data_IF_827599284576
#
_entry.id   IF_827599284576
#
_cell.length_a   1.000
_cell.length_b   1.000
_cell.length_c   1.000
_cell.angle_alpha   90.00
_cell.angle_beta   90.00
_cell.angle_gamma   90.00
#
_symmetry.space_group_name_H-M   'P 1'
#
loop_
_entity.id
_entity.type
_entity.pdbx_description
1 polymer ?
#
# COMPACT_ATOMS: atom_id res chain seq x y z
N UNK A 1 24.82 -24.32 -51.44
CA UNK A 1 23.75 -24.89 -50.24
C UNK A 1 24.26 -23.87 -49.36
N UNK A 2 22.93 -22.47 -49.94
CA UNK A 2 23.01 -21.36 -49.08
C UNK A 2 21.83 -21.58 -47.85
N UNK A 3 22.33 -21.06 -46.39
CA UNK A 3 21.91 -21.41 -45.53
C UNK A 3 21.23 -19.94 -45.31
N UNK A 4 19.67 -19.78 -45.63
CA UNK A 4 18.83 -18.71 -44.92
C UNK A 4 18.47 -18.45 -43.92
N UNK A 5 18.95 -17.31 -42.93
CA UNK A 5 18.69 -17.59 -41.50
C UNK A 5 17.27 -17.12 -41.58
N UNK A 6 16.44 -17.04 -40.99
CA UNK A 6 15.02 -16.81 -40.71
C UNK A 6 15.12 -15.39 -39.66
N UNK A 7 14.36 -14.61 -40.85
CA UNK A 7 14.38 -13.31 -39.70
C UNK A 7 13.56 -13.49 -38.36
N UNK A 8 14.15 -12.35 -37.35
CA UNK A 8 13.53 -12.30 -35.89
C UNK A 8 11.90 -12.38 -35.72
N UNK A 9 11.33 -13.13 -34.85
CA UNK A 9 9.95 -12.54 -34.81
C UNK A 9 9.39 -11.46 -34.01
N UNK A 10 8.29 -11.00 -34.89
CA UNK A 10 7.85 -9.78 -34.58
C UNK A 10 7.76 -10.00 -32.85
N UNK A 11 8.12 -8.34 -32.27
CA UNK A 11 7.89 -8.21 -30.67
C UNK A 11 6.19 -7.88 -31.27
N UNK A 12 5.73 -8.31 -29.48
CA UNK A 12 3.82 -8.54 -29.16
C UNK A 12 4.24 -7.10 -29.15
N UNK A 13 3.35 -6.33 -29.98
CA UNK A 13 2.50 -5.07 -29.43
C UNK A 13 1.87 -5.22 -28.24
N UNK A 14 2.48 -4.39 -27.25
CA UNK A 14 1.58 -4.10 -25.94
C UNK A 14 0.70 -3.73 -25.91
N UNK A 15 -0.67 -4.33 -25.71
CA UNK A 15 -2.20 -4.22 -25.47
C UNK A 15 -2.67 -2.70 -25.55
N UNK A 16 -3.34 -1.93 -26.41
CA UNK A 16 -3.62 -0.69 -26.89
C UNK A 16 -3.99 -0.26 -25.56
N UNK A 17 -2.79 0.78 -25.41
CA UNK A 17 -3.27 1.83 -24.20
C UNK A 17 -4.44 2.10 -24.58
N UNK A 18 -5.52 2.50 -23.81
CA UNK A 18 -6.67 2.98 -23.18
C UNK A 18 -6.42 4.68 -22.86
N UNK A 19 -6.90 5.05 -24.38
CA UNK A 19 -6.63 6.63 -24.30
C UNK A 19 -7.40 7.72 -23.39
N UNK A 20 -7.70 8.32 -23.35
CA UNK A 20 -8.27 9.57 -22.07
C UNK A 20 -9.44 9.40 -22.05
N UNK A 21 -9.94 8.94 -21.16
CA UNK A 21 -11.62 8.73 -21.08
C UNK A 21 -12.69 9.61 -21.58
N UNK A 22 -13.61 9.68 -22.24
CA UNK A 22 -13.98 11.00 -23.10
C UNK A 22 -15.35 11.30 -21.59
N UNK A 23 -14.51 12.81 -21.71
CA UNK A 23 -15.38 13.61 -20.27
C UNK A 23 -14.28 14.96 -19.87
N UNK A 24 -15.23 15.84 -19.38
CA UNK A 24 -14.34 16.97 -18.96
C UNK A 24 -13.42 16.38 -18.00
N UNK A 25 -12.30 17.21 -17.95
CA UNK A 25 -11.22 17.12 -16.36
C UNK A 25 -11.76 17.32 -15.31
N UNK A 26 -12.19 16.13 -14.70
CA UNK A 26 -12.19 16.40 -13.11
C UNK A 26 -11.31 17.20 -11.66
N UNK A 27 -11.58 17.83 -11.11
CA UNK A 27 -10.74 18.94 -9.99
C UNK A 27 -10.90 17.69 -9.27
N UNK A 28 -9.76 16.95 -8.26
CA UNK A 28 -9.71 15.90 -7.34
C UNK A 28 -9.01 16.49 -6.06
N UNK A 29 -9.36 16.83 -4.74
CA UNK A 29 -8.63 16.81 -4.00
C UNK A 29 -8.51 15.69 -2.77
N UNK A 30 -6.68 15.10 -2.95
CA UNK A 30 -6.52 13.95 -2.30
C UNK A 30 -6.00 14.44 -0.48
N UNK A 31 -6.85 13.79 -0.04
CA UNK A 31 -6.39 13.63 1.40
C UNK A 31 -6.18 12.49 2.27
N UNK A 32 -4.55 12.96 3.12
CA UNK A 32 -4.00 12.02 3.43
C UNK A 32 -4.03 12.07 4.61
N UNK A 33 -4.53 11.19 5.55
CA UNK A 33 -4.49 10.84 7.47
C UNK A 33 -2.86 11.14 8.11
N UNK A 34 -2.29 11.32 7.22
CA UNK A 34 -0.53 11.65 8.27
C UNK A 34 0.37 11.57 7.00
N UNK A 35 1.39 12.19 7.78
CA UNK A 35 2.58 12.48 7.03
C UNK A 35 3.84 11.30 7.29
N UNK A 36 3.47 10.19 8.09
CA UNK A 36 4.34 9.27 7.78
C UNK A 36 4.51 8.11 6.55
N UNK A 37 5.92 7.86 6.58
CA UNK A 37 6.31 7.26 5.34
C UNK A 37 5.79 6.07 5.17
N UNK A 38 4.59 4.92 4.07
CA UNK A 38 4.00 4.47 4.09
C UNK A 38 3.25 3.74 2.79
N UNK A 39 2.92 2.89 2.68
CA UNK A 39 2.27 2.25 0.95
C UNK A 39 1.22 2.87 0.92
N UNK A 40 0.13 3.16 1.70
CA UNK A 40 -1.28 3.86 1.14
C UNK A 40 -0.97 5.34 0.84
N UNK A 41 -0.05 6.33 1.64
CA UNK A 41 -0.02 7.37 1.53
C UNK A 41 1.16 7.65 0.19
N UNK A 42 1.66 6.79 -0.09
CA UNK A 42 2.90 7.01 -1.19
C UNK A 42 1.87 6.49 -2.40
N UNK A 43 0.78 5.19 -2.38
CA UNK A 43 0.16 4.71 -3.48
C UNK A 43 -0.59 6.07 -3.68
N UNK A 44 -1.69 6.76 -3.02
CA UNK A 44 -2.13 8.08 -2.93
C UNK A 44 -1.81 8.79 -3.79
N UNK A 45 -0.25 9.23 -3.59
CA UNK A 45 0.32 10.35 -4.58
C UNK A 45 0.66 9.91 -5.66
N UNK A 46 1.12 8.35 -5.95
CA UNK A 46 1.37 8.11 -7.13
C UNK A 46 0.21 7.73 -8.21
N UNK A 47 -1.24 7.38 -7.29
CA UNK A 47 -2.60 7.42 -8.43
C UNK A 47 -2.56 8.76 -8.40
N UNK A 48 -2.23 10.09 -7.66
CA UNK A 48 -2.35 11.82 -7.98
C UNK A 48 -1.73 11.97 -9.27
N UNK A 49 -0.39 11.85 -9.41
CA UNK A 49 0.46 11.74 -10.15
C UNK A 49 -0.17 11.24 -11.39
N UNK A 50 -0.67 10.30 -11.48
CA UNK A 50 -1.22 9.42 -12.88
C UNK A 50 -2.28 10.13 -13.02
N UNK A 51 -3.58 10.45 -12.11
CA UNK A 51 -4.43 11.06 -12.27
C UNK A 51 -4.08 12.62 -13.33
N UNK A 52 -3.19 13.35 -12.77
CA UNK A 52 -3.04 14.49 -13.31
C UNK A 52 -2.23 14.25 -14.85
N UNK A 53 -1.41 13.48 -14.84
CA UNK A 53 -1.17 12.57 -16.20
C UNK A 53 -2.08 12.45 -17.43
N UNK A 54 -3.23 11.89 -16.71
CA UNK A 54 -4.31 12.06 -17.43
C UNK A 54 -5.45 13.11 -17.94
N UNK A 55 -4.63 13.96 -17.28
CA UNK A 55 -5.43 15.42 -17.53
C UNK A 55 -6.11 16.12 -16.51
N UNK A 56 -6.49 14.91 -15.37
CA UNK A 56 -7.05 15.98 -13.84
C UNK A 56 -5.93 16.66 -13.64
N UNK A 57 -6.94 17.91 -13.20
CA UNK A 57 -6.70 18.42 -11.34
C UNK A 57 -6.04 17.98 -10.20
N UNK A 58 -5.33 18.05 -9.60
CA UNK A 58 -5.42 17.20 -8.36
C UNK A 58 -4.19 18.30 -7.51
N UNK A 59 -4.82 18.13 -6.20
CA UNK A 59 -4.11 19.11 -4.90
C UNK A 59 -4.58 17.87 -4.08
N UNK A 60 -3.23 18.12 -3.28
CA UNK A 60 -3.16 17.27 -1.87
C UNK A 60 -3.27 18.25 -0.53
N UNK A 61 -4.12 17.70 0.37
CA UNK A 61 -3.67 18.12 1.65
C UNK A 61 -3.66 16.63 2.51
N UNK A 62 -2.64 16.95 3.39
CA UNK A 62 -2.04 16.25 4.99
C UNK A 62 -2.34 16.26 6.06
N UNK A 63 -2.94 15.63 7.13
CA UNK A 63 -2.45 15.88 8.48
C UNK A 63 -1.27 15.96 9.29
N UNK A 64 -0.96 17.50 9.31
CA UNK A 64 0.29 17.71 10.29
C UNK A 64 0.65 16.83 11.47
N UNK A 65 1.22 16.08 11.41
CA UNK A 65 1.76 14.68 12.40
C UNK A 65 2.94 14.95 12.27
N UNK A 66 3.58 14.98 13.83
CA UNK A 66 5.08 14.74 14.31
C UNK A 66 5.46 13.31 14.01
N UNK A 67 6.48 13.08 12.83
CA UNK A 67 6.97 12.03 12.74
C UNK A 67 8.41 12.09 12.27
N UNK A 68 8.82 10.74 12.39
CA UNK A 68 10.49 10.69 12.62
C UNK A 68 11.16 10.73 11.00
N UNK A 69 10.19 10.22 9.89
CA UNK A 69 10.53 10.59 8.71
C UNK A 69 9.07 11.25 8.25
N UNK A 70 9.41 12.19 7.34
CA UNK A 70 8.09 12.16 6.67
C UNK A 70 8.25 12.00 5.41
N UNK A 71 6.90 11.78 4.69
CA UNK A 71 6.22 11.66 3.63
C UNK A 71 6.60 13.33 1.88
N UNK A 72 6.60 14.29 3.15
CA UNK A 72 6.96 15.35 2.30
C UNK A 72 7.96 15.89 0.89
N UNK A 73 9.15 15.35 1.23
CA UNK A 73 10.09 15.22 0.53
C UNK A 73 9.77 14.57 -0.98
N UNK A 74 8.77 12.89 -0.65
CA UNK A 74 8.02 12.33 -1.51
C UNK A 74 7.06 12.96 -2.36
N UNK A 75 6.16 13.74 -1.61
CA UNK A 75 5.25 14.91 -2.23
C UNK A 75 5.84 15.77 -3.07
N UNK A 76 6.91 16.60 -2.79
CA UNK A 76 7.74 17.57 -3.82
C UNK A 76 8.22 16.59 -4.77
N UNK A 77 8.44 15.74 -4.86
CA UNK A 77 9.34 14.83 -5.81
C UNK A 77 8.33 14.27 -6.97
N UNK A 78 7.07 14.13 -6.47
CA UNK A 78 6.10 13.51 -7.12
C UNK A 78 5.12 15.01 -7.57
N UNK A 79 5.62 15.83 -7.70
CA UNK A 79 5.41 17.47 -7.67
C UNK A 79 3.85 17.89 -6.82
N UNK A 80 3.73 17.46 -6.06
CA UNK A 80 2.72 17.95 -4.57
C UNK A 80 3.42 18.67 -3.84
N UNK A 81 2.39 19.82 -3.13
CA UNK A 81 2.51 20.61 -1.84
C UNK A 81 1.99 20.36 -0.95
N UNK A 82 1.24 19.76 -0.50
CA UNK A 82 0.47 19.28 0.50
C UNK A 82 0.01 20.25 1.09
N UNK A 83 -1.39 21.11 1.52
CA UNK A 83 -1.61 22.05 2.23
C UNK A 83 -1.41 21.03 3.74
N UNK A 84 -1.01 21.42 4.71
CA UNK A 84 -1.12 21.30 6.24
C UNK A 84 -1.85 20.95 6.68
N UNK A 85 -2.94 20.13 7.48
CA UNK A 85 -4.17 20.77 8.51
C UNK A 85 -3.84 20.11 9.57
N UNK A 86 -4.00 20.88 10.87
CA UNK A 86 -3.56 20.42 12.23
C UNK A 86 -3.91 19.31 12.33
N UNK A 87 -3.49 18.65 13.43
CA UNK A 87 -3.63 16.85 14.04
C UNK A 87 -4.77 16.98 15.08
N UNK A 88 -4.79 17.80 15.59
CA UNK A 88 -6.00 18.19 16.38
C UNK A 88 -6.98 18.61 16.10
N UNK A 89 -8.22 18.58 15.65
CA UNK A 89 -9.45 19.35 15.28
C UNK A 89 -10.61 18.78 15.44
N UNK A 90 -11.82 18.86 15.80
CA UNK A 90 -13.15 18.23 15.30
C UNK A 90 -13.42 17.72 14.05
N UNK A 91 -14.40 17.09 14.26
CA UNK A 91 -14.88 16.53 12.74
C UNK A 91 -15.54 17.90 11.91
N UNK A 92 -16.27 18.57 12.92
CA UNK A 92 -16.71 19.74 12.02
C UNK A 92 -15.95 20.80 11.51
N UNK A 93 -14.63 21.41 12.50
CA UNK A 93 -13.79 21.76 12.13
C UNK A 93 -12.85 21.64 10.94
N UNK A 94 -12.29 20.30 10.64
CA UNK A 94 -12.21 19.48 9.39
C UNK A 94 -12.51 19.18 8.61
N UNK A 95 -13.91 19.84 8.89
CA UNK A 95 -14.62 19.40 7.46
C UNK A 95 -14.68 20.72 6.91
N UNK A 96 -14.58 21.49 7.92
CA UNK A 96 -14.81 23.34 7.26
C UNK A 96 -13.76 23.33 6.75
N UNK A 97 -12.18 23.03 6.97
CA UNK A 97 -11.11 23.02 6.48
C UNK A 97 -11.28 23.00 5.27
N UNK A 98 -11.69 21.34 5.03
CA UNK A 98 -11.60 20.44 3.41
C UNK A 98 -12.49 21.36 2.46
N UNK A 99 -13.53 21.42 3.00
CA UNK A 99 -14.63 22.39 2.27
C UNK A 99 -13.70 23.58 2.14
N UNK A 100 -13.04 24.44 2.78
CA UNK A 100 -12.18 25.78 2.02
C UNK A 100 -11.17 25.34 1.16
N UNK A 101 -10.10 23.95 1.29
CA UNK A 101 -9.47 23.18 -0.45
C UNK A 101 -10.32 23.14 -1.29
N UNK A 102 -11.89 22.47 -0.91
CA UNK A 102 -12.40 22.46 -1.87
C UNK A 102 -12.95 23.55 -2.72
N UNK A 103 -13.35 24.28 -2.16
CA UNK A 103 -13.55 26.28 -2.77
C UNK A 103 -12.79 26.48 -3.07
N UNK A 104 -11.25 26.59 -2.71
CA UNK A 104 -10.44 27.19 -3.50
C UNK A 104 -9.59 26.07 -4.50
N UNK A 105 -9.73 25.40 -4.77
CA UNK A 105 -9.47 24.45 -5.98
C UNK A 105 -10.44 24.42 -6.82
N UNK A 106 -11.62 24.46 -6.18
CA UNK A 106 -12.97 24.12 -7.31
C UNK A 106 -12.93 22.71 -7.81
N UNK A 107 -12.89 21.94 -6.55
CA UNK A 107 -12.89 20.67 -6.44
C UNK A 107 -14.16 19.91 -6.88
N UNK A 108 -14.29 19.08 -7.42
CA UNK A 108 -15.56 18.31 -8.01
C UNK A 108 -15.57 17.15 -6.68
N UNK A 109 -14.20 16.58 -6.52
CA UNK A 109 -14.06 15.40 -5.69
C UNK A 109 -13.39 15.34 -4.47
N UNK A 110 -13.35 15.08 -3.59
CA UNK A 110 -12.52 14.93 -2.44
C UNK A 110 -12.24 13.48 -2.10
N UNK A 111 -11.38 13.04 -2.63
CA UNK A 111 -10.68 11.43 -1.95
C UNK A 111 -9.92 11.56 -0.86
N UNK A 112 -10.22 10.91 0.17
CA UNK A 112 -9.15 10.59 1.49
C UNK A 112 -8.48 9.41 1.14
N UNK A 113 -7.31 9.16 1.52
CA UNK A 113 -6.83 7.72 2.06
C UNK A 113 -6.87 7.46 3.51
N UNK A 114 -7.81 6.83 4.16
CA UNK A 114 -7.67 6.72 5.46
C UNK A 114 -9.28 7.06 5.91
N UNK A 115 -9.63 6.16 6.56
CA UNK A 115 -11.13 6.00 7.10
C UNK A 115 -11.16 7.02 8.04
N UNK A 116 -10.54 7.65 8.95
CA UNK A 116 -10.63 8.62 9.93
C UNK A 116 -11.03 9.75 9.22
N UNK A 117 -10.62 10.16 8.56
CA UNK A 117 -10.86 11.62 7.48
C UNK A 117 -12.77 11.50 6.85
N UNK A 118 -13.12 9.91 6.48
CA UNK A 118 -14.23 10.01 5.74
C UNK A 118 -15.44 10.47 6.05
N UNK A 119 -15.95 11.00 7.33
CA UNK A 119 -17.00 12.18 8.32
C UNK A 119 -16.83 13.46 7.69
N UNK A 120 -15.30 13.66 8.13
CA UNK A 120 -15.33 15.00 7.71
C UNK A 120 -15.32 15.51 6.69
N UNK A 121 -14.43 14.55 5.25
CA UNK A 121 -14.65 14.31 4.05
C UNK A 121 -16.08 14.40 3.31
N UNK A 122 -16.79 13.87 3.77
CA UNK A 122 -18.53 13.85 3.48
C UNK A 122 -19.02 14.71 3.74
N UNK A 123 -19.33 15.31 4.72
CA UNK A 123 -19.70 16.66 5.49
C UNK A 123 -18.86 17.88 4.54
N UNK A 124 -17.87 18.20 4.65
CA UNK A 124 -17.43 18.85 3.62
C UNK A 124 -17.80 19.05 2.28
N UNK A 125 -17.76 17.73 1.84
CA UNK A 125 -18.61 17.57 -0.25
C UNK A 125 -20.00 18.14 0.68
N UNK A 126 -21.00 17.70 1.23
CA UNK A 126 -22.22 17.69 1.47
C UNK A 126 -22.80 19.01 0.77
N UNK A 127 -23.93 19.81 0.19
CA UNK A 127 -24.27 21.00 0.31
C UNK A 127 -25.05 21.23 -1.18
N UNK A 128 -24.79 22.56 -1.38
CA UNK A 128 -25.56 22.95 -2.87
C UNK A 128 -24.66 23.13 -4.08
N UNK A 129 -23.38 23.13 -4.12
CA UNK A 129 -22.41 22.52 -5.11
C UNK A 129 -22.45 21.22 -5.45
N UNK A 130 -22.55 20.15 -6.63
CA UNK A 130 -22.55 19.07 -6.75
C UNK A 130 -20.46 18.30 -6.69
N UNK A 131 -20.51 18.25 -5.55
CA UNK A 131 -19.40 16.91 -5.06
C UNK A 131 -19.51 16.17 -4.55
N UNK A 132 -18.55 15.11 -4.46
CA UNK A 132 -18.51 13.83 -4.10
C UNK A 132 -17.80 13.86 -2.80
N UNK A 133 -17.61 13.02 -2.13
CA UNK A 133 -16.34 12.64 -1.29
C UNK A 133 -16.44 10.98 -1.29
N UNK A 134 -15.00 10.52 -1.92
CA UNK A 134 -14.51 8.81 -1.67
C UNK A 134 -13.37 8.85 -0.78
N UNK A 135 -13.96 7.57 0.08
CA UNK A 135 -12.72 6.98 1.26
C UNK A 135 -12.27 6.03 0.58
N UNK A 136 -10.72 5.69 0.49
CA UNK A 136 -10.18 4.40 0.39
C UNK A 136 -9.49 4.12 1.72
N UNK A 137 -9.93 2.63 2.02
CA UNK A 137 -10.02 2.13 3.46
C UNK A 137 -8.44 0.63 3.01
N UNK A 138 -7.37 0.79 2.92
CA UNK A 138 -6.72 0.13 2.28
C UNK A 138 -5.80 -0.89 4.18
N UNK A 139 -6.56 -0.49 5.16
CA UNK A 139 -6.55 -1.56 5.90
C UNK A 139 -6.75 -2.97 6.27
N UNK A 140 -6.25 -3.74 6.79
CA UNK A 140 -6.74 -5.47 6.99
C UNK A 140 -8.37 -5.37 7.65
N UNK A 141 -9.22 -4.23 8.01
CA UNK A 141 -10.18 -4.59 8.64
C UNK A 141 -11.38 -3.45 8.13
N UNK A 142 -12.41 -4.24 8.39
CA UNK A 142 -13.19 -2.71 7.70
C UNK A 142 -13.54 -2.06 9.17
N UNK A 143 -13.64 -0.90 9.30
CA UNK A 143 -13.88 -0.12 10.35
C UNK A 143 -15.55 1.03 9.99
N UNK A 144 -16.02 1.10 11.05
CA UNK A 144 -17.38 1.82 11.49
C UNK A 144 -17.25 3.24 11.51
N UNK A 145 -15.86 4.17 11.05
CA UNK A 145 -16.37 5.39 11.24
C UNK A 145 -16.96 5.91 9.64
N UNK A 146 -16.79 5.34 8.44
CA UNK A 146 -17.11 6.14 7.30
C UNK A 146 -18.76 6.07 6.74
N UNK A 147 -19.26 7.16 6.47
CA UNK A 147 -21.05 6.99 6.26
C UNK A 147 -21.38 5.92 5.48
N UNK A 148 -22.54 5.23 5.64
CA UNK A 148 -22.71 4.04 4.69
C UNK A 148 -23.57 4.54 3.19
N UNK A 149 -23.68 5.97 2.78
CA UNK A 149 -23.75 6.05 1.48
C UNK A 149 -22.05 6.79 0.69
N UNK A 150 -21.39 6.85 1.99
CA UNK A 150 -20.15 7.55 1.45
C UNK A 150 -19.19 6.61 0.67
N UNK A 151 -19.20 6.59 -0.75
CA UNK A 151 -18.14 5.47 -1.61
C UNK A 151 -17.00 5.14 -0.45
N UNK A 152 -16.43 3.47 -0.45
CA UNK A 152 -15.44 3.18 0.60
C UNK A 152 -15.09 2.16 -0.94
N UNK A 153 -13.39 2.49 -0.75
CA UNK A 153 -12.80 1.83 -1.62
C UNK A 153 -12.35 1.09 -0.68
N UNK A 154 -12.14 -0.53 -0.86
CA UNK A 154 -10.99 -1.39 -0.38
C UNK A 154 -10.42 -2.16 -1.00
N UNK A 155 -9.51 -2.77 -0.46
CA UNK A 155 -8.32 -3.64 -1.00
C UNK A 155 -7.93 -5.01 -1.25
N UNK A 156 -9.43 -5.74 -0.66
CA UNK A 156 -9.68 -6.39 -0.78
C UNK A 156 -11.08 -7.36 -0.90
N UNK A 157 -11.22 -8.46 -1.37
CA UNK A 157 -12.20 -9.17 -1.82
C UNK A 157 -13.01 -9.51 -0.43
N UNK A 158 -12.79 -9.95 0.07
CA UNK A 158 -13.05 -10.35 1.65
C UNK A 158 -13.91 -9.11 2.24
N UNK A 159 -12.85 -7.99 2.93
CA UNK A 159 -13.40 -6.98 2.96
C UNK A 159 -14.42 -6.20 2.13
N UNK A 160 -14.48 -6.19 1.11
CA UNK A 160 -15.49 -5.71 0.07
C UNK A 160 -16.76 -7.20 0.65
N UNK A 161 -17.02 -8.24 0.61
CA UNK A 161 -17.89 -8.91 0.46
C UNK A 161 -18.60 -8.59 2.20
N UNK A 162 -17.12 -8.32 3.12
CA UNK A 162 -17.92 -7.89 4.27
C UNK A 162 -18.91 -7.05 4.49
N UNK A 163 -18.30 -5.78 3.34
CA UNK A 163 -18.67 -4.16 3.89
C UNK A 163 -20.27 -4.17 2.75
N UNK A 164 -20.12 -4.71 1.78
CA UNK A 164 -21.21 -4.88 0.95
C UNK A 164 -22.33 -5.66 1.52
N UNK A 165 -22.46 -6.91 2.96
CA UNK A 165 -23.42 -7.20 3.45
C UNK A 165 -24.13 -6.11 4.35
N UNK A 166 -23.05 -5.16 4.71
CA UNK A 166 -23.87 -3.94 5.28
C UNK A 166 -25.20 -2.88 4.57
N UNK A 167 -26.30 -2.93 5.05
CA UNK A 167 -27.10 -2.22 3.73
C UNK A 167 -27.06 -1.09 3.38
N UNK A 168 -27.06 -0.33 2.55
CA UNK A 168 -27.06 0.72 1.74
C UNK A 168 -25.64 1.01 2.24
N UNK A 169 -24.76 0.18 2.01
CA UNK A 169 -23.13 0.65 2.21
C UNK A 169 -23.02 0.66 0.42
N UNK A 170 -21.85 1.60 0.15
CA UNK A 170 -21.56 1.44 -1.41
C UNK A 170 -20.25 1.11 -1.47
N UNK A 171 -19.65 -0.14 -1.74
CA UNK A 171 -18.42 -0.27 -2.02
C UNK A 171 -17.60 -0.64 -3.16
N UNK A 172 -16.23 -0.62 -3.45
CA UNK A 172 -15.49 -1.04 -4.61
C UNK A 172 -14.41 -1.22 -3.99
N UNK A 173 -13.96 -2.42 -5.07
CA UNK A 173 -13.02 -3.31 -4.93
C UNK A 173 -11.60 -2.42 -5.87
N UNK A 174 -10.66 -2.16 -5.08
CA UNK A 174 -9.00 -1.37 -5.63
C UNK A 174 -8.08 -1.48 -5.01
N UNK A 175 -7.64 -2.78 -5.07
CA UNK A 175 -6.36 -2.99 -4.69
C UNK A 175 -5.54 -2.22 -5.10
N UNK A 176 -4.07 -2.42 -3.75
CA UNK A 176 -3.45 -0.90 -3.89
C UNK A 176 -2.49 -1.23 -5.08
N UNK A 177 -2.40 -0.16 -5.35
CA UNK A 177 -1.73 -0.22 -7.11
C UNK A 177 -0.06 -0.14 -6.91
N UNK A 178 0.76 -0.60 -7.82
CA UNK A 178 2.03 -0.99 -8.01
C UNK A 178 2.64 0.34 -9.42
N UNK A 179 3.92 1.06 -9.08
CA UNK A 179 4.45 1.42 -10.40
C UNK A 179 5.58 0.73 -10.99
N UNK A 180 4.63 -0.33 -12.04
CA UNK A 180 5.71 -0.71 -12.73
C UNK A 180 6.82 -0.22 -13.41
N UNK A 181 6.24 0.95 -13.98
CA UNK A 181 7.62 1.63 -14.44
C UNK A 181 8.70 2.06 -13.69
N UNK A 182 8.40 2.63 -12.66
CA UNK A 182 9.11 2.98 -11.46
C UNK A 182 9.78 1.78 -10.92
N UNK A 183 9.05 0.74 -10.41
CA UNK A 183 9.66 -0.77 -10.14
C UNK A 183 9.68 -1.56 -11.16
N UNK A 184 10.02 -1.11 -12.17
CA UNK A 184 10.77 -2.45 -13.35
C UNK A 184 12.28 -2.58 -13.05
N UNK A 185 12.53 -3.80 -13.09
CA UNK A 185 13.94 -4.83 -12.78
C UNK A 185 14.87 -3.48 -13.03
N UNK A 186 16.05 -3.30 -12.64
CA UNK A 186 17.22 -2.97 -12.64
C UNK A 186 18.33 -4.08 -12.14
N UNK A 187 18.66 -4.97 -12.71
CA UNK A 187 19.94 -5.47 -12.28
C UNK A 187 21.37 -4.76 -12.29
N UNK A 188 21.45 -3.55 -12.71
CA UNK A 188 22.66 -2.95 -12.36
C UNK A 188 22.66 -2.11 -10.95
N UNK A 189 21.61 -1.98 -10.64
CA UNK A 189 21.22 -1.11 -9.67
C UNK A 189 21.29 -2.38 -8.68
N UNK A 190 20.67 -3.29 -8.38
CA UNK A 190 20.52 -4.81 -7.57
C UNK A 190 22.48 -5.12 -7.68
N UNK A 191 23.07 -4.86 -8.51
CA UNK A 191 24.23 -5.40 -8.25
C UNK A 191 25.18 -4.92 -7.45
N UNK A 192 24.82 -3.26 -7.35
CA UNK A 192 25.85 -2.59 -6.72
C UNK A 192 25.30 -2.30 -5.41
N UNK A 193 23.64 -2.35 -5.25
CA UNK A 193 23.44 -2.73 -3.87
C UNK A 193 23.88 -4.17 -3.20
N UNK A 194 23.52 -5.28 -3.69
CA UNK A 194 24.96 -6.40 -3.33
C UNK A 194 25.91 -6.17 -3.01
N UNK A 195 26.95 -5.18 -3.82
CA UNK A 195 28.73 -4.70 -3.48
C UNK A 195 28.49 -4.11 -2.38
N UNK A 196 27.82 -3.01 -2.07
CA UNK A 196 27.23 -1.80 -1.00
C UNK A 196 27.83 -3.06 0.01
N UNK A 197 26.88 -3.77 0.40
CA UNK A 197 26.63 -4.72 1.97
C UNK A 197 27.36 -6.15 1.62
N UNK A 198 28.01 -6.13 1.16
CA UNK A 198 29.21 -7.46 1.00
C UNK A 198 28.34 -8.97 0.42
N UNK A 199 28.01 -8.55 -0.40
CA UNK A 199 27.06 -10.23 -0.68
C UNK A 199 27.43 -10.26 -1.79
N UNK A 200 27.98 -11.60 -1.73
CA UNK A 200 28.41 -12.00 -3.07
C UNK A 200 27.72 -13.01 -4.36
N UNK A 201 28.20 -13.26 -5.45
CA UNK A 201 27.22 -13.64 -6.70
C UNK A 201 27.07 -15.23 -6.56
N UNK A 202 27.68 -15.91 -5.48
CA UNK A 202 27.24 -16.90 -4.80
C UNK A 202 26.34 -17.21 -3.70
N UNK A 203 26.09 -16.02 -3.22
CA UNK A 203 25.31 -16.24 -2.06
C UNK A 203 23.45 -15.70 -2.76
N UNK A 204 22.70 -16.31 -1.63
CA UNK A 204 21.40 -16.46 -1.74
C UNK A 204 20.70 -15.27 -0.68
N UNK A 205 20.54 -13.66 -1.37
CA UNK A 205 20.00 -12.88 -1.10
C UNK A 205 17.99 -12.93 -1.01
N UNK A 206 17.79 -13.35 0.60
CA UNK A 206 16.72 -12.93 1.09
C UNK A 206 16.09 -11.36 1.94
N UNK A 207 15.47 -10.77 0.96
CA UNK A 207 15.24 -9.78 1.32
C UNK A 207 13.86 -9.27 1.55
N UNK A 208 13.90 -8.72 2.88
CA UNK A 208 12.78 -7.31 3.07
C UNK A 208 12.59 -6.29 3.41
N UNK A 209 11.76 -5.58 2.31
CA UNK A 209 11.11 -3.83 2.14
C UNK A 209 10.34 -3.29 3.23
N UNK A 210 10.25 -3.05 4.30
CA UNK A 210 9.53 -2.03 4.75
C UNK A 210 10.09 -1.05 5.87
N UNK A 211 8.65 -0.94 6.59
CA UNK A 211 9.01 -0.33 8.07
C UNK A 211 9.02 -1.64 9.31
N UNK A 212 10.04 -1.22 9.90
CA UNK A 212 10.17 -2.06 11.02
C UNK A 212 8.95 -1.58 12.20
N UNK A 213 8.13 -2.35 11.65
CA UNK A 213 7.01 -1.61 13.38
C UNK A 213 7.21 -2.86 14.15
N UNK A 214 6.43 -2.59 15.61
CA UNK A 214 6.21 -3.76 16.67
C UNK A 214 4.94 -4.61 16.52
N UNK A 215 3.50 -3.62 15.37
CA UNK A 215 2.60 -4.35 15.26
C UNK A 215 2.25 -5.19 14.67
N UNK A 216 2.66 -5.04 13.26
CA UNK A 216 3.25 -5.89 12.08
C UNK A 216 3.85 -6.86 11.56
N UNK A 217 5.24 -5.98 11.87
CA UNK A 217 6.38 -6.79 11.29
C UNK A 217 7.00 -7.34 12.04
N UNK A 218 6.79 -7.32 13.02
CA UNK A 218 8.18 -7.35 14.28
C UNK A 218 8.25 -8.57 14.54
N UNK A 219 7.22 -9.44 14.24
CA UNK A 219 6.90 -10.75 14.27
C UNK A 219 7.23 -11.71 13.46
N UNK A 220 7.36 -11.12 11.84
CA UNK A 220 7.62 -12.11 10.78
C UNK A 220 9.39 -11.52 10.72
N UNK A 221 9.16 -10.73 10.85
CA UNK A 221 10.87 -10.67 10.88
C UNK A 221 11.68 -11.19 11.97
N UNK A 222 11.45 -11.69 13.46
CA UNK A 222 11.76 -12.41 14.48
C UNK A 222 11.77 -13.80 13.46
N UNK A 223 10.70 -14.35 12.63
CA UNK A 223 10.28 -15.74 12.47
C UNK A 223 11.68 -15.82 10.79
N UNK A 224 11.90 -14.84 10.48
CA UNK A 224 12.63 -14.51 9.25
C UNK A 224 14.21 -14.78 9.37
N UNK A 225 14.52 -14.45 10.71
CA UNK A 225 15.93 -14.54 11.13
C UNK A 225 15.92 -15.81 11.66
N UNK A 226 14.75 -16.46 12.79
CA UNK A 226 15.06 -17.62 13.26
C UNK A 226 15.04 -18.93 12.33
N UNK A 227 14.12 -18.72 10.84
CA UNK A 227 14.07 -19.64 9.80
C UNK A 227 15.91 -19.66 9.40
N UNK A 228 16.59 -18.66 9.28
CA UNK A 228 18.14 -18.37 8.68
C UNK A 228 18.66 -19.34 9.56
N UNK A 229 18.62 -19.18 11.00
CA UNK A 229 19.44 -20.08 11.50
C UNK A 229 19.21 -21.01 11.75
N UNK A 230 17.78 -21.82 11.57
CA UNK A 230 17.46 -23.27 11.59
C UNK A 230 17.85 -23.77 10.17
N UNK A 231 18.20 -23.00 9.14
CA UNK A 231 18.69 -23.21 7.80
C UNK A 231 20.04 -23.94 7.62
N UNK A 232 20.96 -22.94 8.73
CA UNK A 232 22.25 -22.65 8.41
C UNK A 232 22.80 -22.85 6.90
N UNK A 233 22.24 -22.63 6.29
CA UNK A 233 22.61 -22.56 4.74
C UNK A 233 23.73 -21.42 4.62
N UNK A 234 25.17 -22.09 4.28
CA UNK A 234 26.19 -20.92 4.23
C UNK A 234 25.57 -19.85 3.21
N UNK A 235 25.17 -20.18 1.85
CA UNK A 235 25.07 -19.07 1.11
C UNK A 235 23.55 -17.97 1.76
N UNK A 236 22.76 -18.29 2.58
CA UNK A 236 21.81 -17.69 2.69
C UNK A 236 22.43 -16.19 3.13
N UNK A 237 21.45 -15.20 2.79
CA UNK A 237 21.77 -14.04 3.33
C UNK A 237 20.53 -13.06 3.42
N UNK A 238 19.91 -12.48 4.73
CA UNK A 238 18.68 -12.15 5.20
C UNK A 238 19.12 -10.52 5.43
N UNK A 239 18.58 -9.74 4.13
CA UNK A 239 18.65 -8.27 4.26
C UNK A 239 17.08 -8.05 4.53
N UNK A 240 17.57 -6.68 5.40
CA UNK A 240 16.15 -6.14 6.14
C UNK A 240 16.47 -4.56 6.36
N UNK A 241 15.93 -4.06 5.08
CA UNK A 241 15.54 -2.91 4.49
C UNK A 241 14.89 -1.70 4.65
N UNK A 242 15.15 -1.32 5.65
CA UNK A 242 14.07 -0.13 6.51
C UNK A 242 13.96 0.25 8.20
N UNK A 243 13.02 1.42 8.90
CA UNK A 243 13.86 1.55 9.90
C UNK A 243 11.97 1.57 10.45
N UNK A 244 12.00 1.70 12.29
CA UNK A 244 10.93 1.86 12.82
C UNK A 244 11.09 1.52 14.03
N UNK A 245 10.13 1.71 14.93
CA UNK A 245 10.01 1.28 16.58
C UNK A 245 10.59 0.04 17.05
N UNK A 246 10.91 -1.03 15.88
CA UNK A 246 11.19 -2.06 16.61
C UNK A 246 12.61 -2.65 16.00
N UNK A 247 12.94 -1.58 15.59
CA UNK A 247 14.44 -1.53 14.72
C UNK A 247 15.45 -2.02 15.68
N UNK A 248 16.21 -1.76 16.85
CA UNK A 248 16.66 -1.98 18.08
C UNK A 248 16.50 -2.97 18.52
N UNK A 249 15.18 -3.33 18.32
CA UNK A 249 14.92 -5.20 19.36
C UNK A 249 15.15 -6.36 18.12
N UNK A 250 15.21 -6.06 16.74
CA UNK A 250 15.31 -6.70 15.69
C UNK A 250 17.19 -6.69 15.03
N UNK A 251 17.66 -5.25 15.46
CA UNK A 251 18.67 -5.56 15.23
C UNK A 251 19.69 -6.42 16.54
N UNK A 252 18.78 -6.45 17.36
CA UNK A 252 20.21 -7.44 18.34
C UNK A 252 19.69 -8.85 18.21
N UNK A 253 18.41 -9.00 17.59
CA UNK A 253 18.54 -10.73 17.44
C UNK A 253 19.22 -10.54 15.87
N UNK A 254 19.15 -10.35 15.22
CA UNK A 254 20.49 -10.02 14.57
C UNK A 254 21.80 -10.42 14.61
N UNK A 255 22.03 -9.87 15.50
CA UNK A 255 23.49 -9.71 16.33
C UNK A 255 23.65 -11.32 16.97
N UNK A 256 22.63 -11.60 17.39
CA UNK A 256 22.80 -13.03 17.64
C UNK A 256 22.82 -14.52 16.83
N UNK A 257 22.05 -13.91 16.07
CA UNK A 257 21.70 -15.08 15.06
C UNK A 257 23.25 -14.65 14.33
N UNK A 258 24.19 -14.10 14.11
CA UNK A 258 25.30 -13.48 13.51
C UNK A 258 26.39 -14.18 14.09
N UNK A 259 26.37 -13.84 15.69
CA UNK A 259 27.29 -14.95 16.40
C UNK A 259 27.08 -16.37 16.24
N UNK A 260 25.75 -16.61 16.33
CA UNK A 260 25.23 -18.24 16.40
C UNK A 260 25.92 -18.85 14.64
N UNK A 261 25.93 -18.48 13.81
CA UNK A 261 26.20 -18.44 12.41
C UNK A 261 27.56 -18.38 12.12
N UNK A 262 28.27 -17.38 13.35
CA UNK A 262 29.82 -17.38 12.92
C UNK A 262 29.82 -16.61 11.91
N UNK A 263 28.95 -15.75 11.13
CA UNK A 263 28.78 -15.04 9.68
C UNK A 263 27.91 -13.77 9.53
N UNK A 264 28.24 -12.94 9.14
CA UNK A 264 27.39 -11.68 8.99
C UNK A 264 25.66 -12.07 7.73
N UNK A 265 25.13 -13.31 8.44
CA UNK A 265 24.27 -13.83 7.67
C UNK A 265 23.08 -13.12 7.65
N UNK A 266 22.99 -11.82 8.73
CA UNK A 266 21.78 -11.03 8.83
C UNK A 266 22.30 -9.82 8.70
N UNK A 267 21.46 -8.90 7.78
CA UNK A 267 22.07 -7.20 7.82
C UNK A 267 20.75 -6.63 7.85
N UNK A 268 20.51 -5.22 8.71
CA UNK A 268 19.81 -4.72 8.79
C UNK A 268 20.49 -2.99 7.92
N UNK A 269 19.82 -2.56 6.77
CA UNK A 269 20.46 -1.65 6.83
C UNK A 269 19.93 0.03 7.23
N UNK A 270 18.92 0.28 7.92
CA UNK A 270 18.24 1.09 8.25
C UNK A 270 17.11 1.77 7.05
N UNK A 271 16.68 2.79 7.26
CA UNK A 271 15.82 3.62 6.08
C UNK A 271 16.94 3.59 5.03
N UNK A 272 16.05 4.11 3.44
CA UNK A 272 16.64 3.73 2.17
C UNK A 272 15.78 5.07 1.49
N UNK A 273 15.72 6.03 1.10
CA UNK A 273 15.43 7.07 0.54
C UNK A 273 14.90 5.98 -0.89
N UNK A 274 15.48 5.59 -1.42
CA UNK A 274 14.82 4.15 -2.67
C UNK A 274 15.54 3.30 -2.41
N UNK A 275 14.23 2.19 -1.97
CA UNK A 275 14.51 1.03 -1.84
C UNK A 275 14.46 0.42 -2.78
N UNK A 276 14.25 0.42 -4.18
CA UNK A 276 14.05 -0.29 -5.52
C UNK A 276 15.05 -0.82 -5.62
N UNK A 277 16.77 -1.04 -5.51
CA UNK A 277 18.02 -1.90 -5.46
C UNK A 277 17.79 -2.88 -4.59
N UNK A 278 17.31 -2.56 -3.91
CA UNK A 278 17.14 -4.07 -2.52
C UNK A 278 16.01 -5.07 -3.37
N UNK A 279 15.16 -4.51 -4.18
CA UNK A 279 14.51 -5.56 -4.41
C UNK A 279 15.16 -6.36 -6.08
N UNK A 280 15.90 -5.13 -6.62
CA UNK A 280 16.83 -5.55 -7.68
C UNK A 280 17.44 -6.73 -7.39
N UNK A 281 18.38 -6.43 -5.91
CA UNK A 281 19.11 -7.81 -5.52
C UNK A 281 18.83 -8.85 -4.78
N UNK A 282 17.56 -9.11 -4.70
CA UNK A 282 16.73 -10.01 -3.99
C UNK A 282 16.99 -11.37 -4.92
N UNK A 283 17.28 -12.65 -4.32
CA UNK A 283 16.91 -13.60 -5.05
C UNK A 283 15.58 -14.26 -4.49
N UNK A 284 15.19 -13.98 -3.11
CA UNK A 284 14.16 -14.17 -2.51
C UNK A 284 13.45 -13.48 -1.96
N UNK A 285 12.08 -12.81 -2.50
CA UNK A 285 11.74 -11.34 -1.22
C UNK A 285 10.42 -11.99 -0.52
N UNK A 286 10.48 -11.12 0.68
CA UNK A 286 9.52 -11.64 2.03
C UNK A 286 8.93 -10.01 1.89
N UNK A 287 7.95 -10.19 1.69
CA UNK A 287 7.23 -9.25 2.33
C UNK A 287 5.64 -9.70 2.33
N UNK A 288 4.72 -8.05 2.44
CA UNK A 288 3.37 -8.05 2.79
C UNK A 288 2.60 -6.98 1.86
N UNK A 289 1.47 -7.02 1.52
CA UNK A 289 0.79 -5.95 0.83
C UNK A 289 1.47 -5.18 -0.07
N UNK A 290 2.06 -3.63 -0.26
CA UNK A 290 2.61 -2.93 -1.07
C UNK A 290 4.15 -3.61 -1.46
N UNK A 291 4.81 -3.61 -0.30
CA UNK A 291 6.07 -4.66 -0.50
C UNK A 291 5.86 -5.86 -1.18
N UNK A 292 5.30 -6.55 -1.13
CA UNK A 292 4.61 -7.88 -1.90
C UNK A 292 4.53 -7.63 -3.37
N UNK A 293 3.70 -6.88 -3.80
CA UNK A 293 3.23 -6.25 -5.43
C UNK A 293 4.74 -5.52 -5.71
N UNK A 294 5.40 -4.91 -5.15
CA UNK A 294 6.82 -4.22 -5.46
C UNK A 294 7.81 -5.32 -5.97
N UNK A 295 7.89 -6.29 -5.00
CA UNK A 295 8.87 -7.40 -5.09
C UNK A 295 8.28 -8.26 -6.40
N UNK A 296 6.83 -8.11 -6.71
CA UNK A 296 6.74 -9.24 -7.67
C UNK A 296 6.60 -8.29 -9.19
N UNK A 297 6.62 -6.98 -9.16
CA UNK A 297 7.23 -5.68 -10.29
C UNK A 297 8.88 -6.02 -10.57
N UNK A 298 9.74 -6.04 -9.83
CA UNK A 298 11.14 -6.62 -10.05
C UNK A 298 11.14 -7.66 -10.24
N UNK A 299 10.25 -8.74 -10.52
CA UNK A 299 10.08 -9.87 -10.76
C UNK A 299 11.18 -11.14 -9.64
N UNK A 300 10.61 -10.66 -8.78
CA UNK A 300 11.31 -11.63 -7.51
C UNK A 300 10.30 -12.52 -7.51
N UNK A 301 10.44 -13.77 -7.17
CA UNK A 301 9.85 -14.90 -6.21
C UNK A 301 9.58 -14.65 -5.08
N UNK A 302 8.04 -14.27 -4.51
CA UNK A 302 7.94 -14.04 -3.44
C UNK A 302 7.48 -14.72 -2.35
N UNK A 303 7.78 -14.85 -0.92
CA UNK A 303 7.28 -15.32 0.17
C UNK A 303 6.34 -14.06 0.81
N UNK A 304 4.73 -14.28 1.15
CA UNK A 304 4.17 -13.36 1.82
C UNK A 304 4.07 -13.58 2.84
N UNK A 305 4.29 -12.77 3.80
CA UNK A 305 4.17 -12.84 5.54
C UNK A 305 3.20 -12.08 5.85
N UNK A 306 3.00 -12.99 6.86
CA UNK A 306 1.58 -12.07 7.33
C UNK A 306 1.91 -12.12 9.14
N UNK A 307 0.59 -12.07 9.88
CA UNK A 307 0.70 -12.40 11.35
C UNK A 307 0.46 -13.86 11.98
N UNK A 308 0.72 -13.78 13.10
CA UNK A 308 0.73 -15.44 13.86
C UNK A 308 1.64 -16.16 13.25
N UNK A 309 2.51 -15.98 12.23
CA UNK A 309 3.89 -16.69 11.82
C UNK A 309 3.10 -17.55 10.36
N UNK A 310 2.32 -16.74 9.36
CA UNK A 310 1.92 -16.74 8.42
C UNK A 310 2.99 -16.70 7.46
N UNK A 311 3.34 -17.43 6.45
CA UNK A 311 4.28 -17.87 5.71
C UNK A 311 3.63 -18.45 4.05
N UNK A 312 3.40 -18.03 3.57
CA UNK A 312 3.40 -18.90 2.12
C UNK A 312 4.02 -17.86 0.65
N UNK A 313 4.46 -19.20 0.03
CA UNK A 313 5.20 -18.74 -1.28
C UNK A 313 4.14 -18.81 -2.22
N UNK A 314 3.90 -17.27 -3.06
CA UNK A 314 3.22 -17.15 -3.73
C UNK A 314 3.53 -17.32 -5.66
N UNK A 315 2.27 -18.44 -5.55
CA UNK A 315 2.46 -18.93 -6.91
C UNK A 315 0.86 -19.52 -7.39
N UNK A 316 0.86 -20.36 -8.61
CA UNK A 316 -0.33 -20.64 -8.80
C UNK A 316 -1.20 -21.60 -7.91
N UNK A 317 -0.71 -22.13 -7.09
CA UNK A 317 -1.61 -23.15 -5.73
C UNK A 317 -2.34 -21.89 -4.72
N UNK A 318 -1.32 -20.81 -5.04
CA UNK A 318 -1.56 -19.68 -3.07
C UNK A 318 -2.33 -18.83 -3.87
N UNK A 319 -2.90 -18.30 -5.07
CA UNK A 319 -3.21 -17.33 -5.92
C UNK A 319 -4.74 -17.38 -5.43
N UNK A 320 -5.23 -17.55 -5.60
CA UNK A 320 -7.15 -18.12 -5.21
C UNK A 320 -6.85 -17.19 -3.84
N UNK A 321 -5.86 -17.85 -2.65
CA UNK A 321 -6.05 -17.71 -1.46
C UNK A 321 -5.63 -15.16 -1.20
N UNK A 322 -4.71 -15.19 -2.18
CA UNK A 322 -4.36 -13.83 -2.34
C UNK A 322 -5.27 -13.37 -2.76
N UNK A 323 -5.97 -13.50 -3.78
CA UNK A 323 -7.23 -13.09 -4.97
C UNK A 323 -7.76 -12.24 -3.40
N UNK A 324 -8.51 -13.51 -2.45
CA UNK A 324 -8.95 -13.12 -1.39
C UNK A 324 -9.06 -12.39 -0.41
N UNK A 325 -7.75 -12.50 0.31
CA UNK A 325 -6.91 -12.13 1.46
C UNK A 325 -6.12 -11.10 0.85
N UNK A 326 -5.84 -9.95 -0.17
CA UNK A 326 -4.76 -9.62 -0.37
C UNK A 326 -3.52 -10.09 -0.15
N UNK A 327 -1.99 -9.90 -0.55
CA UNK A 327 -1.63 -9.95 0.19
C UNK A 327 -0.66 -9.63 1.37
N UNK A 328 -1.35 -11.02 2.35
CA UNK A 328 -0.95 -11.29 3.37
C UNK A 328 -2.28 -11.85 3.92
N UNK A 329 -1.38 -12.29 5.19
CA UNK A 329 -2.73 -13.83 5.89
C UNK A 329 -2.28 -13.51 7.77
N UNK A 330 -3.26 -14.32 8.18
CA UNK A 330 -3.66 -14.26 9.41
C UNK A 330 -4.06 -15.77 9.62
N UNK A 331 -2.99 -16.82 9.66
CA UNK A 331 -3.56 -18.26 9.97
C UNK A 331 -2.09 -18.65 11.09
N UNK A 332 -2.37 -19.13 11.97
CA UNK A 332 -1.98 -19.78 13.19
C UNK A 332 -0.83 -20.66 13.20
N UNK A 333 0.41 -20.42 13.03
CA UNK A 333 1.30 -21.68 12.73
C UNK A 333 1.60 -21.81 14.31
N UNK A 334 2.20 -23.49 14.41
CA UNK A 334 2.79 -23.89 15.27
C UNK A 334 3.69 -24.00 15.55
N UNK A 335 4.62 -23.81 14.83
CA UNK A 335 6.38 -23.29 14.43
C UNK A 335 6.64 -22.60 13.17
N UNK A 336 6.49 -21.31 13.67
CA UNK A 336 6.44 -20.34 12.58
C UNK A 336 7.76 -20.04 11.97
N UNK A 337 8.47 -20.45 12.37
CA UNK A 337 10.41 -20.27 12.06
C UNK A 337 10.05 -21.42 10.81
N UNK A 338 10.12 -22.64 11.32
CA UNK A 338 9.81 -23.81 10.51
C UNK A 338 8.96 -23.71 9.72
N UNK A 339 8.28 -23.49 10.14
CA UNK A 339 7.24 -23.07 8.22
C UNK A 339 7.92 -22.25 7.57
N UNK A 340 8.56 -21.16 7.49
CA UNK A 340 8.70 -20.18 7.06
C UNK A 340 10.49 -20.69 6.23
N UNK A 341 11.22 -21.44 6.70
CA UNK A 341 12.17 -22.31 6.43
C UNK A 341 11.91 -23.58 5.27
N UNK A 342 11.26 -24.12 5.76
CA UNK A 342 10.18 -24.58 4.41
C UNK A 342 9.73 -24.00 3.56
N UNK A 343 9.31 -22.87 3.06
CA UNK A 343 9.13 -22.14 1.86
C UNK A 343 10.38 -21.79 1.71
N UNK A 344 11.63 -21.52 2.22
CA UNK A 344 12.86 -20.81 2.28
C UNK A 344 13.47 -21.71 1.42
N UNK A 345 13.57 -23.40 1.43
CA UNK A 345 14.19 -24.63 1.03
C UNK A 345 13.71 -24.80 -0.34
N UNK A 346 12.63 -24.88 -0.69
CA UNK A 346 11.82 -25.07 -2.09
C UNK A 346 12.26 -23.85 -2.79
N UNK A 347 12.86 -22.45 -2.84
CA UNK A 347 13.14 -21.48 -3.40
C UNK A 347 14.54 -21.74 -3.15
N UNK A 348 15.51 -22.39 -2.53
CA UNK A 348 17.02 -22.80 -3.02
C UNK A 348 17.18 -23.16 -4.35
N UNK A 349 16.59 -23.61 -4.85
CA UNK A 349 16.11 -24.11 -6.48
C UNK A 349 16.49 -23.00 -7.33
N UNK A 350 17.77 -22.69 -7.75
CA UNK A 350 17.57 -21.86 -9.30
C UNK A 350 16.19 -21.61 -9.87
N UNK A 351 15.73 -23.10 -10.76
CA UNK A 351 14.56 -23.18 -11.88
C UNK A 351 13.32 -22.69 -11.05
N UNK A 352 13.21 -23.41 -9.55
CA UNK A 352 12.03 -22.64 -8.78
C UNK A 352 11.72 -21.17 -8.71
N UNK A 353 13.00 -20.67 -8.47
CA UNK A 353 13.00 -19.25 -8.02
C UNK A 353 12.43 -18.23 -9.71
N UNK A 354 13.23 -18.87 -10.77
CA UNK A 354 12.71 -18.38 -12.05
C UNK A 354 11.47 -18.45 -12.88
N UNK A 355 10.83 -19.66 -12.14
CA UNK A 355 9.55 -19.92 -12.77
C UNK A 355 8.54 -19.16 -11.70
N UNK A 356 8.41 -18.73 -10.53
CA UNK A 356 7.96 -18.27 -9.77
C UNK A 356 7.92 -16.61 -10.04
N UNK A 357 8.92 -16.58 -10.30
CA UNK A 357 9.58 -14.69 -10.44
C UNK A 357 8.78 -14.38 -11.65
N UNK A 358 8.64 -15.32 -13.12
CA UNK A 358 8.17 -14.98 -14.53
C UNK A 358 6.31 -15.01 -14.17
N UNK A 359 6.13 -15.91 -13.19
CA UNK A 359 4.73 -16.02 -12.97
C UNK A 359 4.12 -14.88 -12.00
N UNK A 360 5.08 -13.78 -11.07
CA UNK A 360 4.72 -13.25 -10.61
C UNK A 360 4.86 -11.81 -11.22
N UNK A 361 5.68 -11.64 -12.01
CA UNK A 361 5.73 -10.56 -13.37
C UNK A 361 4.36 -10.50 -13.79
N UNK A 362 4.34 -11.70 -14.45
CA UNK A 362 2.86 -11.50 -15.15
C UNK A 362 1.42 -11.52 -14.45
N UNK A 363 1.22 -11.95 -13.41
CA UNK A 363 0.21 -11.12 -12.37
C UNK A 363 0.24 -10.30 -11.80
N UNK A 364 1.23 -9.49 -11.37
CA UNK A 364 1.40 -8.14 -11.03
C UNK A 364 0.79 -7.12 -12.16
N UNK A 365 1.24 -7.53 -13.47
CA UNK A 365 0.26 -6.39 -14.25
C UNK A 365 -0.61 -5.75 -13.85
N UNK A 366 -2.24 -6.51 -13.79
CA UNK A 366 -3.18 -6.16 -12.61
C UNK A 366 -3.46 -5.52 -12.13
N UNK A 367 -2.32 -4.62 -11.02
CA UNK A 367 -1.92 -3.53 -10.25
C UNK A 367 -1.69 -2.70 -10.80
N UNK A 368 -1.10 -2.33 -11.65
CA UNK A 368 -0.83 -1.33 -12.16
C UNK A 368 -1.20 0.21 -11.73
N UNK A 369 -0.33 1.35 -11.62
CA UNK A 369 -0.65 2.30 -11.38
C UNK A 369 -2.18 3.24 -12.43
N UNK A 370 -1.89 2.67 -14.04
CA UNK A 370 -2.72 3.12 -15.06
C UNK A 370 -4.28 2.54 -14.70
N UNK A 371 -4.20 1.21 -14.27
CA UNK A 371 -5.43 0.65 -14.24
C UNK A 371 -6.02 1.05 -12.97
N UNK A 372 -5.23 1.47 -11.93
CA UNK A 372 -5.82 2.02 -10.80
C UNK A 372 -6.41 3.11 -10.83
N UNK A 373 -5.49 4.38 -11.84
CA UNK A 373 -6.25 5.64 -11.53
C UNK A 373 -7.47 5.69 -13.21
N UNK A 374 -7.91 4.55 -13.82
CA UNK A 374 -9.10 4.39 -14.76
C UNK A 374 -9.64 3.77 -13.78
N UNK A 375 -10.10 3.27 -12.60
CA UNK A 375 -10.93 2.58 -11.86
C UNK A 375 -11.58 3.78 -10.90
N UNK A 376 -10.59 4.73 -10.61
CA UNK A 376 -10.74 6.13 -9.77
C UNK A 376 -11.02 7.09 -10.58
N UNK A 377 -11.29 7.44 -11.84
CA UNK A 377 -12.30 8.04 -13.00
C UNK A 377 -13.16 7.54 -12.97
N UNK A 378 -13.29 6.34 -13.12
CA UNK A 378 -15.12 5.74 -13.32
C UNK A 378 -15.64 5.97 -12.26
N UNK A 379 -15.49 6.18 -11.14
CA UNK A 379 -15.70 5.86 -10.14
C UNK A 379 -16.37 7.23 -9.33
N UNK A 380 -15.10 8.14 -9.58
CA UNK A 380 -15.18 9.79 -9.66
C UNK A 380 -16.67 10.31 -10.52
N UNK A 381 -16.84 9.90 -11.78
CA UNK A 381 -17.78 10.27 -12.57
C UNK A 381 -18.77 9.06 -12.02
N UNK A 382 -18.83 8.19 -11.84
CA UNK A 382 -19.94 7.32 -11.03
C UNK A 382 -21.02 7.97 -10.17
N UNK A 383 -19.92 8.55 -8.73
CA UNK A 383 -20.56 9.35 -7.98
C UNK A 383 -21.33 10.71 -8.18
N UNK A 384 -20.46 11.28 -9.71
CA UNK A 384 -21.14 12.53 -9.78
C UNK A 384 -22.02 12.57 -10.44
N UNK A 385 -22.52 11.85 -10.98
CA UNK A 385 -23.68 11.47 -11.93
C UNK A 385 -24.62 10.84 -10.90
N UNK A 386 -24.38 10.46 -9.97
CA UNK A 386 -25.45 9.63 -9.18
C UNK A 386 -26.04 10.64 -7.84
N UNK A 387 -25.44 12.08 -7.61
CA UNK A 387 -25.70 12.90 -6.46
C UNK A 387 -26.97 13.21 -6.93
N UNK A 388 -28.06 13.11 -5.40
CA UNK A 388 -28.90 13.50 -5.47
C UNK A 388 -29.15 15.11 -6.29
N UNK A 389 -30.90 15.57 -6.26
CA UNK A 389 -30.82 17.39 -6.52
C UNK A 389 -30.65 17.73 -5.04
N UNK A 390 -30.34 19.37 -5.38
CA UNK A 390 -30.01 20.16 -4.55
C UNK A 390 -30.63 19.77 -3.03
N UNK A 391 -32.11 20.19 -2.57
CA UNK A 391 -32.49 20.09 -1.65
C UNK A 391 -32.19 18.24 -0.85
N UNK A 392 -32.09 17.23 -1.67
CA UNK A 392 -31.08 16.04 -1.06
C UNK A 392 -30.25 15.87 -0.35
N UNK A 393 -29.27 16.92 -1.26
CA UNK A 393 -28.02 16.72 -0.54
C UNK A 393 -27.93 18.01 0.59
N UNK A 394 -28.80 19.07 0.44
CA UNK A 394 -28.80 19.49 1.53
C UNK A 394 -29.24 19.27 3.06
N UNK A 395 -29.98 18.23 2.82
CA UNK A 395 -31.04 17.50 3.71
C UNK A 395 -29.83 16.21 4.19
N UNK A 396 -29.13 15.73 3.59
CA UNK A 396 -28.16 15.05 3.79
C UNK A 396 -26.85 15.25 4.51
N UNK A 397 -26.57 16.24 4.03
CA UNK A 397 -25.41 17.38 5.08
C UNK A 397 -26.17 17.97 6.49
N UNK A 398 -27.04 17.94 6.62
CA UNK A 398 -27.43 18.65 7.63
C UNK A 398 -27.84 17.09 8.77
N UNK A 399 -28.43 15.95 8.66
CA UNK A 399 -28.60 15.00 8.99
C UNK A 399 -27.21 14.21 9.18
N UNK A 400 -26.21 14.22 8.35
CA UNK A 400 -24.37 14.18 8.75
C UNK A 400 -23.73 14.54 9.86
N UNK A 401 -24.14 16.24 9.92
CA UNK A 401 -23.75 17.10 10.88
C UNK A 401 -24.03 16.60 12.31
N UNK A 402 -25.28 16.32 12.11
CA UNK A 402 -26.46 16.27 13.77
C UNK A 402 -25.46 14.91 14.32
N UNK A 403 -25.63 13.67 13.09
CA UNK A 403 -25.08 12.38 13.87
C UNK A 403 -23.56 12.70 14.25
N UNK A 404 -22.58 13.21 13.26
CA UNK A 404 -21.25 13.82 13.83
C UNK A 404 -21.55 14.49 15.06
N UNK A 405 -22.41 15.36 15.10
CA UNK A 405 -22.51 16.30 16.91
C UNK A 405 -22.91 14.97 18.00
N UNK A 406 -23.50 14.63 17.41
CA UNK A 406 -24.23 13.89 18.70
C UNK A 406 -22.92 12.49 18.87
N UNK A 407 -22.61 11.87 17.80
CA UNK A 407 -20.96 11.28 18.23
C UNK A 407 -20.11 11.96 18.99
N UNK A 408 -19.47 12.73 18.74
CA UNK A 408 -18.94 13.86 19.17
C UNK A 408 -18.84 13.88 20.75
N UNK A 409 -20.50 14.20 21.33
CA UNK A 409 -20.82 14.97 22.50
C UNK A 409 -20.59 13.52 23.24
N UNK A 410 -20.99 12.30 22.62
CA UNK A 410 -21.09 10.73 23.21
C UNK A 410 -19.82 10.36 23.66
N UNK A 411 -18.88 10.55 23.13
CA UNK A 411 -17.17 10.60 22.85
C UNK A 411 -16.82 11.22 24.17
N UNK A 412 -16.70 12.55 23.99
CA UNK A 412 -15.95 13.86 25.10
C UNK A 412 -16.85 13.22 26.66
N UNK A 413 -18.53 13.54 26.51
CA UNK A 413 -19.32 12.52 27.50
C UNK A 413 -18.09 11.31 28.19
N UNK A 414 -17.84 10.54 27.21
CA UNK A 414 -16.92 9.30 28.78
C UNK A 414 -15.41 9.78 28.29
N UNK A 415 -15.02 10.78 28.28
CA UNK A 415 -13.31 11.22 28.50
C UNK A 415 -12.49 10.87 27.02
N UNK A 416 -12.89 10.62 26.01
CA UNK A 416 -12.61 10.30 24.91
C UNK A 416 -12.42 11.82 23.86
N UNK A 417 -11.08 12.46 24.17
CA UNK A 417 -10.69 13.75 23.43
C UNK A 417 -10.55 12.66 21.40
N UNK A 418 -11.26 13.60 20.76
CA UNK A 418 -11.41 12.75 19.33
C UNK A 418 -9.50 12.64 18.56
N UNK A 419 -8.90 12.24 19.52
CA UNK A 419 -7.96 11.86 18.91
C UNK A 419 -7.88 10.38 18.18
N UNK A 420 -7.15 9.91 17.66
CA UNK A 420 -6.96 8.18 17.43
C UNK A 420 -7.10 7.71 18.81
N UNK A 421 -7.63 6.43 18.52
CA UNK A 421 -7.37 5.67 19.62
C UNK A 421 -6.20 5.60 19.78
N UNK A 422 -5.07 6.09 20.79
CA UNK A 422 -3.92 5.59 20.60
C UNK A 422 -3.82 3.73 20.61
N UNK A 423 -3.03 3.70 19.39
CA UNK A 423 -2.85 2.36 19.25
C UNK A 423 -2.80 1.44 20.59
N UNK A 424 -3.92 0.50 20.34
CA UNK A 424 -3.61 -0.78 21.30
C UNK A 424 -2.58 -0.91 21.54
N UNK A 425 -1.79 -1.08 22.55
CA UNK A 425 -0.16 -1.60 22.34
C UNK A 425 -0.10 -3.33 22.04
#
# INVERSE_FOLDING_TARGET
>A
MTNQVAPPSARATPPDEPGPVPGRPLSVLLGLEGLALGGCPINALDLGRTLRGRGHRVEVFAIDEQVRTSLLPYAERSGFRPTLLPQRSSTHARARQIRRLMDASSSDVVHVFGPWLGRAATIAAAGRRPRSAVVTNWMMENVPYVPRRTPLVLGTRRLRDEAEGIQGRKVWLMEPPVDLEADAHDAAAGRRFRRELGVTDDEIAVVVVGRVDAHLKEEGLRHAIEAVVRLGHPALRLLVVGDGDAFDRIQSEADRANRQLGRRAVVLTGSRQDPRPAYDAADIALGMGGSALRALAHARPLVVLGQHGFAATYGPETRAYFDEQGFFGDTSEADPAGHLAAQLVDLLDPSRRAELAAYGRAEVQRYGLRAGAVQLEALYREELGALPGVLGREVDAALLSARAFVHETRFAARGWSGARPARQP
#
